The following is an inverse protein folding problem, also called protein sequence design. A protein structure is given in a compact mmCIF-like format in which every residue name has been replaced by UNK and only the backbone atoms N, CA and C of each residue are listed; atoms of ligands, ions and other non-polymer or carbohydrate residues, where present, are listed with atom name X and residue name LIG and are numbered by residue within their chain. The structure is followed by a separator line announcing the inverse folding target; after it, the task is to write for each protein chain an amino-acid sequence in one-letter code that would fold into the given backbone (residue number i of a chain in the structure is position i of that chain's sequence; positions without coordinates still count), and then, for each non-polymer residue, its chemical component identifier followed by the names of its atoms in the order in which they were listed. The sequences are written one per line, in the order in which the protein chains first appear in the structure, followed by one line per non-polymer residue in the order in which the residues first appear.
data_IF_537932559888
#
_entry.id   IF_537932559888
#
_cell.length_a   1.000
_cell.length_b   1.000
_cell.length_c   1.000
_cell.angle_alpha   90.00
_cell.angle_beta   90.00
_cell.angle_gamma   90.00
#
_symmetry.space_group_name_H-M   'P 1'
#
loop_
_entity.id
_entity.type
_entity.pdbx_description
1 polymer ?
#
# COMPACT_ATOMS: atom_id res chain seq x y z
N UNK A 1 15.71 -8.37 9.79
CA UNK A 1 15.06 -8.61 11.22
C UNK A 1 13.61 -8.35 11.18
N UNK A 2 12.47 -9.32 10.73
CA UNK A 2 11.15 -9.03 10.81
C UNK A 2 10.16 -8.08 11.58
N UNK A 3 9.55 -7.10 11.25
CA UNK A 3 8.56 -6.45 11.94
C UNK A 3 7.84 -6.72 12.40
N UNK A 4 7.40 -6.60 13.44
CA UNK A 4 5.32 -7.64 13.76
C UNK A 4 4.39 -7.56 12.83
N UNK A 5 4.47 -6.23 12.33
CA UNK A 5 3.05 -5.67 11.19
C UNK A 5 4.06 -5.13 10.24
N UNK A 6 4.33 -4.88 8.91
CA UNK A 6 4.46 -3.62 7.39
C UNK A 6 3.78 -3.39 7.31
N UNK A 7 3.08 -2.31 7.24
CA UNK A 7 1.93 -1.61 7.04
C UNK A 7 2.59 -0.87 5.24
N UNK A 8 1.92 -0.99 4.74
CA UNK A 8 2.38 -0.78 2.95
C UNK A 8 1.03 0.29 2.35
N UNK A 9 1.07 1.54 2.37
CA UNK A 9 0.41 2.64 1.33
C UNK A 9 0.82 1.85 0.20
N UNK A 10 -0.25 1.68 -0.74
CA UNK A 10 -0.07 1.09 -2.18
C UNK A 10 -0.47 2.12 -3.00
N UNK A 11 -0.70 3.11 -2.90
CA UNK A 11 -0.72 4.33 -3.39
C UNK A 11 0.16 4.84 -4.33
N UNK A 12 0.56 5.11 -5.59
CA UNK A 12 1.07 5.34 -6.97
C UNK A 12 2.04 3.93 -7.00
N UNK A 13 1.98 2.34 -6.56
CA UNK A 13 2.95 1.56 -6.90
C UNK A 13 1.89 0.41 -8.10
N UNK A 14 2.99 0.18 -8.98
CA UNK A 14 2.97 -0.53 -10.17
C UNK A 14 2.41 -2.32 -9.47
N UNK A 15 1.15 -2.34 -9.97
CA UNK A 15 0.60 -3.48 -9.31
C UNK A 15 1.34 -4.85 -8.60
N UNK A 16 1.35 -5.24 -10.61
CA UNK A 16 2.41 -6.43 -10.54
C UNK A 16 4.16 -7.12 -9.78
N UNK A 17 4.63 -5.56 -9.80
CA UNK A 17 5.43 -5.25 -8.97
C UNK A 17 5.40 -4.98 -7.32
N UNK A 18 4.72 -4.55 -7.21
CA UNK A 18 4.43 -4.35 -5.27
C UNK A 18 3.65 -5.91 -5.27
N UNK A 19 3.05 -6.43 -5.92
CA UNK A 19 2.49 -7.59 -5.49
C UNK A 19 3.60 -8.80 -5.42
N UNK A 20 4.31 -8.90 -6.45
CA UNK A 20 5.92 -9.88 -6.24
C UNK A 20 6.78 -9.84 -5.09
N UNK A 21 7.27 -8.32 -4.85
CA UNK A 21 7.92 -8.24 -3.55
C UNK A 21 6.96 -8.64 -2.52
N UNK A 22 5.87 -8.34 -2.22
CA UNK A 22 5.01 -9.02 -1.45
C UNK A 22 4.44 -9.92 -1.14
N UNK A 23 4.52 -10.96 -2.08
CA UNK A 23 4.41 -12.39 -2.17
C UNK A 23 5.77 -13.02 -1.64
N UNK A 24 6.99 -12.44 -1.86
CA UNK A 24 8.14 -13.28 -1.51
C UNK A 24 8.49 -12.72 0.47
N UNK A 25 7.98 -11.64 0.37
CA UNK A 25 7.50 -10.87 2.24
C UNK A 25 6.68 -11.98 3.16
N UNK A 26 5.80 -12.45 2.54
CA UNK A 26 4.64 -13.12 3.09
C UNK A 26 5.30 -14.55 3.18
N UNK A 27 6.46 -14.98 1.70
CA UNK A 27 6.73 -16.38 2.24
C UNK A 27 7.95 -16.82 3.11
N UNK A 28 8.61 -15.30 3.42
CA UNK A 28 9.62 -15.45 4.30
C UNK A 28 9.26 -15.18 5.66
N UNK A 29 7.76 -14.97 6.12
CA UNK A 29 6.86 -15.10 7.20
C UNK A 29 6.58 -13.71 8.15
N UNK A 30 6.70 -12.65 6.93
CA UNK A 30 6.13 -10.92 7.09
C UNK A 30 5.02 -10.73 7.53
N UNK A 31 4.38 -10.17 8.19
CA UNK A 31 2.71 -10.20 8.50
C UNK A 31 2.94 -8.47 7.63
N UNK A 32 2.23 -8.61 6.57
CA UNK A 32 2.02 -7.57 5.35
C UNK A 32 0.60 -6.81 5.14
N UNK A 33 0.35 -5.67 5.67
CA UNK A 33 -1.10 -4.94 5.52
C UNK A 33 -0.86 -3.94 4.20
N UNK A 34 -1.32 -4.43 3.55
CA UNK A 34 -1.28 -3.03 2.53
C UNK A 34 -2.80 -2.56 2.52
N UNK A 35 -2.55 -1.07 2.68
CA UNK A 35 -3.84 0.12 2.61
C UNK A 35 -3.84 1.31 1.14
N UNK A 36 -4.86 1.43 1.21
CA UNK A 36 -5.03 2.05 -0.18
C UNK A 36 -5.38 1.58 -1.80
N UNK A 37 -5.81 0.31 -1.10
CA UNK A 37 -5.53 -0.78 -2.59
C UNK A 37 -6.00 0.01 -3.85
N UNK A 38 -6.78 0.87 -3.88
CA UNK A 38 -7.44 1.64 -5.05
C UNK A 38 -6.96 2.55 -5.49
N UNK A 39 -5.82 3.01 -5.17
CA UNK A 39 -4.72 3.70 -5.66
C UNK A 39 -3.03 3.02 -6.28
N UNK A 40 -3.89 2.06 -6.56
CA UNK A 40 -2.36 1.26 -6.87
C UNK A 40 -2.70 1.55 -8.40
N UNK A 41 -1.26 1.84 -9.27
CA UNK A 41 -1.50 1.71 -10.60
C UNK A 41 -1.22 0.43 -11.11
N UNK A 42 -1.85 0.16 -12.03
CA UNK A 42 -1.65 -0.87 -13.90
C UNK A 42 -0.67 -0.07 -14.70
N UNK A 43 -0.34 -0.64 -15.77
CA UNK A 43 0.73 0.28 -16.82
C UNK A 43 -0.65 -0.01 -18.26
N UNK A 44 -0.35 0.61 -19.40
CA UNK A 44 -1.57 0.57 -19.97
C UNK A 44 -2.54 1.59 -19.71
N UNK A 45 -3.62 1.50 -21.10
CA UNK A 45 -4.60 2.44 -21.04
C UNK A 45 -5.93 1.71 -19.97
N UNK A 46 -6.80 2.81 -19.08
CA UNK A 46 -8.02 2.67 -18.26
C UNK A 46 -8.57 1.30 -19.47
N UNK A 47 -8.56 1.92 -20.99
CA UNK A 47 -9.48 1.19 -21.73
C UNK A 47 -9.15 -0.70 -22.33
N UNK A 48 -7.40 -0.56 -22.06
CA UNK A 48 -7.09 -1.85 -22.53
C UNK A 48 -7.61 -2.51 -20.95
N UNK A 49 -7.22 -1.81 -20.13
CA UNK A 49 -7.14 -2.99 -18.95
C UNK A 49 -8.21 -3.46 -18.59
N UNK A 50 -9.49 -2.52 -18.76
CA UNK A 50 -11.05 -2.81 -18.56
C UNK A 50 -11.17 -3.69 -19.89
N UNK A 51 -10.52 -3.70 -21.02
CA UNK A 51 -10.96 -5.33 -21.77
C UNK A 51 -10.25 -6.17 -21.29
N UNK A 52 -8.96 -6.39 -20.75
CA UNK A 52 -8.72 -7.53 -20.18
C UNK A 52 -9.29 -7.81 -19.10
N UNK A 53 -10.11 -7.10 -18.53
CA UNK A 53 -10.77 -7.78 -17.07
C UNK A 53 -11.87 -8.35 -17.86
N UNK A 54 -12.66 -7.55 -18.63
CA UNK A 54 -13.90 -7.71 -19.59
C UNK A 54 -13.24 -9.32 -20.10
N UNK A 55 -12.21 -9.88 -20.43
CA UNK A 55 -12.08 -11.45 -20.89
C UNK A 55 -11.89 -12.34 -19.80
N UNK A 56 -11.56 -11.65 -19.14
CA UNK A 56 -11.48 -12.47 -17.03
C UNK A 56 -13.14 -12.80 -16.89
N UNK A 57 -13.79 -11.74 -16.86
CA UNK A 57 -15.70 -11.92 -16.42
C UNK A 57 -16.29 -12.67 -17.16
N UNK A 58 -15.18 -13.39 -18.52
CA UNK A 58 -15.91 -14.00 -19.71
C UNK A 58 -15.39 -15.78 -19.35
N UNK A 59 -14.59 -15.63 -18.32
CA UNK A 59 -14.34 -16.85 -17.99
C UNK A 59 -15.04 -17.24 -17.23
N UNK A 60 -16.13 -18.52 -17.10
CA UNK A 60 -16.90 -19.14 -16.32
C UNK A 60 -16.80 -20.56 -16.67
N UNK A 61 -17.05 -21.55 -15.64
CA UNK A 61 -17.17 -23.19 -15.79
C UNK A 61 -18.50 -22.84 -16.22
N UNK A 62 -18.66 -23.89 -17.68
CA UNK A 62 -19.44 -23.78 -18.47
C UNK A 62 -21.03 -24.88 -17.60
N UNK A 63 -20.50 -25.77 -16.83
CA UNK A 63 -21.52 -26.74 -16.60
C UNK A 63 -22.44 -25.98 -14.89
N UNK A 64 -21.43 -25.11 -14.20
CA UNK A 64 -22.08 -24.87 -13.19
C UNK A 64 -20.98 -23.61 -13.11
N UNK A 65 -21.61 -22.56 -12.88
CA UNK A 65 -20.88 -21.02 -12.64
C UNK A 65 -20.39 -20.77 -11.26
N UNK A 66 -21.05 -21.48 -10.33
CA UNK A 66 -21.16 -21.32 -8.76
C UNK A 66 -20.03 -22.20 -8.71
N UNK A 67 -19.57 -23.10 -9.25
CA UNK A 67 -17.53 -23.73 -8.99
C UNK A 67 -16.82 -22.83 -9.42
N UNK A 68 -16.49 -22.39 -10.59
CA UNK A 68 -15.93 -21.64 -10.89
C UNK A 68 -15.20 -20.46 -10.74
N UNK A 69 -14.08 -20.04 -11.98
CA UNK A 69 -13.52 -18.90 -10.86
C UNK A 69 -14.41 -17.84 -10.92
N UNK A 70 -14.06 -17.21 -9.64
CA UNK A 70 -14.39 -15.98 -8.31
C UNK A 70 -14.36 -14.50 -9.38
N UNK A 71 -15.32 -13.81 -9.81
CA UNK A 71 -14.54 -12.43 -10.25
C UNK A 71 -14.93 -11.58 -8.65
N UNK A 72 -13.93 -11.04 -8.27
CA UNK A 72 -13.84 -10.02 -7.09
C UNK A 72 -13.82 -8.82 -7.81
N UNK A 73 -14.49 -7.86 -7.68
CA UNK A 73 -14.57 -6.61 -8.29
C UNK A 73 -13.35 -5.79 -7.30
N UNK A 74 -13.50 -5.78 -6.48
CA UNK A 74 -12.87 -4.74 -5.20
C UNK A 74 -11.46 -4.51 -4.90
N UNK A 75 -10.83 -3.66 -5.24
CA UNK A 75 -9.17 -3.50 -5.39
C UNK A 75 -8.68 -4.16 -4.38
N UNK A 76 -8.79 -4.19 -3.53
CA UNK A 76 -8.31 -4.94 -1.99
C UNK A 76 -8.26 -6.12 -2.76
N UNK A 77 -9.61 -6.98 -2.85
CA UNK A 77 -9.53 -8.16 -3.33
C UNK A 77 -8.96 -8.76 -4.71
N UNK A 78 -9.06 -7.87 -5.27
CA UNK A 78 -8.12 -8.00 -6.67
C UNK A 78 -6.55 -8.35 -6.61
N UNK A 79 -6.10 -7.13 -5.55
CA UNK A 79 -4.32 -6.86 -5.31
C UNK A 79 -4.23 -8.57 -4.69
N UNK A 80 -5.16 -8.78 -3.53
CA UNK A 80 -4.92 -9.74 -3.14
C UNK A 80 -5.10 -11.49 -3.85
N UNK A 81 -5.70 -11.49 -4.99
CA UNK A 81 -6.11 -12.25 -6.03
C UNK A 81 -4.42 -11.92 -6.86
N UNK A 82 -3.98 -11.05 -7.22
CA UNK A 82 -2.40 -10.78 -7.81
C UNK A 82 -1.69 -11.53 -6.91
N UNK A 83 -1.34 -11.54 -6.08
CA UNK A 83 -0.41 -12.12 -4.61
C UNK A 83 -0.45 -13.16 -4.41
N UNK A 84 -1.74 -13.52 -4.74
CA UNK A 84 -2.34 -15.10 -4.65
C UNK A 84 -1.45 -16.05 -5.88
N UNK A 85 -1.78 -15.33 -7.14
CA UNK A 85 -1.11 -16.01 -7.98
C UNK A 85 0.28 -16.07 -7.92
N UNK A 86 1.04 -15.35 -7.09
CA UNK A 86 2.27 -15.65 -6.65
C UNK A 86 2.99 -16.23 -6.00
N UNK A 87 2.11 -17.37 -5.17
CA UNK A 87 2.02 -17.71 -4.44
C UNK A 87 1.76 -19.44 -4.22
N UNK A 88 2.82 -20.44 -3.86
CA UNK A 88 1.94 -21.70 -4.07
C UNK A 88 0.78 -22.06 -3.25
N UNK A 89 -0.22 -21.31 -3.46
CA UNK A 89 -1.20 -21.12 -2.27
C UNK A 89 -2.03 -22.75 -2.12
N UNK A 90 -2.15 -23.77 -3.00
CA UNK A 90 -2.53 -25.07 -2.72
C UNK A 90 -1.29 -25.51 -0.96
N UNK A 91 -0.65 -25.11 -1.32
CA UNK A 91 0.88 -25.85 -0.11
C UNK A 91 0.58 -25.49 1.11
N UNK A 92 0.41 -26.06 2.53
CA UNK A 92 0.38 -25.68 3.76
C UNK A 92 1.00 -24.59 4.44
N UNK A 93 2.13 -24.41 3.43
CA UNK A 93 3.47 -22.91 3.45
C UNK A 93 2.70 -22.34 2.99
N UNK A 94 2.14 -21.94 1.61
CA UNK A 94 1.49 -21.55 1.12
C UNK A 94 0.14 -20.13 1.34
N UNK A 95 -0.64 -20.99 1.82
CA UNK A 95 -1.67 -20.63 2.44
C UNK A 95 -1.51 -20.23 4.25
N UNK A 96 -0.42 -20.82 4.27
CA UNK A 96 -0.24 -19.82 5.82
C UNK A 96 0.35 -18.80 5.79
N UNK A 97 1.48 -18.33 4.28
CA UNK A 97 1.59 -16.92 3.81
C UNK A 97 0.61 -16.10 3.53
N UNK A 98 -0.74 -16.54 3.10
CA UNK A 98 -1.39 -15.77 2.96
C UNK A 98 -2.53 -15.26 3.54
N UNK A 99 -2.35 -16.29 5.03
CA UNK A 99 -3.20 -15.71 6.21
C UNK A 99 -2.59 -14.33 6.59
N UNK A 100 -1.36 -14.32 6.27
CA UNK A 100 -0.33 -12.92 6.79
C UNK A 100 -0.43 -11.59 5.59
N UNK A 101 -1.39 -11.68 4.66
CA UNK A 101 -1.41 -10.19 4.11
C UNK A 101 -3.28 -10.59 4.13
N UNK A 102 -3.34 -8.93 4.83
CA UNK A 102 -4.27 -7.72 4.58
C UNK A 102 -4.25 -7.00 3.89
N UNK A 103 -5.65 -6.74 3.59
CA UNK A 103 -5.70 -6.03 1.93
C UNK A 103 -6.68 -4.98 2.32
N UNK A 104 -6.96 -3.25 2.36
CA UNK A 104 -7.66 -2.69 2.44
C UNK A 104 -7.90 -2.02 1.17
N UNK A 105 -9.36 -1.62 1.25
CA UNK A 105 -9.26 -0.26 0.38
C UNK A 105 -9.62 1.31 1.31
N UNK A 106 -8.64 2.27 1.53
CA UNK A 106 -8.66 3.45 1.92
C UNK A 106 -7.73 2.94 3.52
N UNK A 107 -7.87 3.44 3.97
CA UNK A 107 -7.15 3.17 5.22
C UNK A 107 -8.12 3.20 6.66
N UNK A 108 -8.01 2.19 7.27
CA UNK A 108 -9.02 1.92 8.27
C UNK A 108 -8.44 1.98 9.56
N UNK A 109 -9.08 2.49 10.48
CA UNK A 109 -8.29 1.92 11.87
C UNK A 109 -8.43 0.80 12.26
N UNK A 110 -7.21 0.21 13.31
CA UNK A 110 -6.29 0.87 13.70
C UNK A 110 -4.95 1.40 12.80
N UNK A 111 -5.02 1.26 11.40
CA UNK A 111 -3.67 1.58 10.46
C UNK A 111 -3.63 2.77 10.10
N UNK A 112 -4.73 4.20 10.13
CA UNK A 112 -4.48 5.14 10.03
C UNK A 112 -3.15 5.74 10.89
N UNK A 113 -3.12 5.48 12.28
CA UNK A 113 -2.41 6.12 13.44
C UNK A 113 -0.76 5.39 13.37
N UNK A 114 -1.02 4.08 12.13
CA UNK A 114 0.15 3.15 12.53
C UNK A 114 1.28 4.13 10.82
N UNK A 115 2.73 4.09 11.34
CA UNK A 115 3.36 4.26 9.87
C UNK A 115 3.65 3.88 8.80
N UNK A 116 3.12 4.35 8.16
CA UNK A 116 3.14 3.72 6.63
C UNK A 116 4.29 3.58 5.67
N UNK A 117 4.53 2.42 5.29
CA UNK A 117 5.75 1.95 4.52
C UNK A 117 5.80 2.22 2.72
N UNK A 118 6.58 2.24 2.09
CA UNK A 118 6.15 2.62 0.51
C UNK A 118 7.64 1.31 0.21
N UNK A 119 7.31 1.31 -0.97
CA UNK A 119 8.33 0.05 -1.48
C UNK A 119 8.51 0.90 -2.48
N UNK A 120 9.81 1.50 -3.04
CA UNK A 120 10.57 2.09 -3.84
C UNK A 120 11.04 1.62 -5.15
N UNK A 121 10.81 -0.17 -4.94
CA UNK A 121 11.44 -0.39 -6.32
C UNK A 121 10.18 -0.53 -7.22
N UNK A 122 8.82 -0.75 -6.38
CA UNK A 122 7.58 -0.64 -6.98
C UNK A 122 6.67 0.64 -7.55
N UNK A 123 7.28 1.51 -6.88
CA UNK A 123 6.84 3.05 -7.50
C UNK A 123 6.73 3.32 -8.76
N UNK A 124 5.36 3.41 -9.35
CA UNK A 124 5.13 3.82 -10.61
C UNK A 124 5.72 4.95 -11.25
N UNK A 125 6.33 6.25 -10.67
CA UNK A 125 6.77 7.30 -10.90
C UNK A 125 8.68 6.97 -11.24
N UNK A 126 9.43 5.64 -10.78
CA UNK A 126 10.68 5.19 -10.84
C UNK A 126 10.55 3.64 -11.82
N UNK A 127 9.39 3.57 -12.15
CA UNK A 127 9.61 2.37 -13.07
C UNK A 127 8.72 2.17 -14.14
N UNK A 128 7.63 3.60 -14.58
CA UNK A 128 7.23 3.86 -15.59
C UNK A 128 7.51 4.85 -16.21
N UNK A 129 8.46 5.04 -17.63
CA UNK A 129 8.75 6.43 -18.37
C UNK A 129 7.39 7.19 -18.58
N UNK A 130 7.86 8.58 -18.12
CA UNK A 130 7.32 9.75 -18.74
C UNK A 130 6.78 9.41 -19.97
N UNK A 131 5.18 10.09 -19.96
CA UNK A 131 4.22 9.96 -21.24
C UNK A 131 3.94 8.59 -21.67
N UNK A 132 4.02 7.53 -21.07
CA UNK A 132 2.95 5.91 -21.56
C UNK A 132 2.30 5.96 -20.07
N UNK A 133 0.56 6.08 -20.46
CA UNK A 133 -0.27 5.69 -20.39
C UNK A 133 -0.36 4.63 -19.05
N UNK A 134 -0.73 4.99 -17.76
CA UNK A 134 -1.13 3.98 -16.66
C UNK A 134 -2.75 4.30 -15.91
N UNK A 135 -3.23 3.88 -15.58
CA UNK A 135 -4.49 3.85 -14.76
C UNK A 135 -4.60 3.35 -13.49
N UNK A 136 -5.29 4.11 -12.68
CA UNK A 136 -5.33 3.72 -11.41
C UNK A 136 -6.67 2.60 -10.98
N UNK A 137 -6.44 1.57 -10.50
CA UNK A 137 -7.03 0.20 -9.92
C UNK A 137 -8.37 0.60 -9.69
N UNK A 138 -8.81 1.42 -8.58
CA UNK A 138 -10.09 2.33 -8.39
C UNK A 138 -10.74 2.32 -9.53
N UNK A 139 -10.20 3.35 -10.82
CA UNK A 139 -10.90 3.38 -12.17
C UNK A 139 -11.18 2.27 -12.82
N UNK A 140 -10.22 1.21 -13.22
CA UNK A 140 -10.60 0.35 -13.84
C UNK A 140 -11.62 -0.82 -12.87
N UNK A 141 -11.46 -0.78 -11.79
CA UNK A 141 -13.02 -1.68 -10.79
C UNK A 141 -14.46 -0.70 -11.06
N UNK A 142 -14.05 0.10 -10.83
CA UNK A 142 -15.37 1.51 -11.04
C UNK A 142 -15.88 1.05 -12.34
N UNK A 143 -15.45 1.05 -13.35
CA UNK A 143 -16.46 0.83 -14.56
C UNK A 143 -16.55 -0.73 -14.90
N UNK A 144 -15.77 -2.06 -13.58
CA UNK A 144 -16.06 -3.27 -14.11
C UNK A 144 -17.34 -3.51 -12.76
N UNK A 145 -17.97 -2.22 -12.23
CA UNK A 145 -19.08 -2.84 -11.13
C UNK A 145 -18.71 -2.45 -9.68
N UNK A 146 -17.66 -1.59 -9.53
CA UNK A 146 -16.93 -1.45 -8.21
C UNK A 146 -17.60 -0.09 -7.52
N UNK A 147 -18.91 0.38 -6.87
CA UNK A 147 -19.80 1.25 -6.10
C UNK A 147 -19.01 2.15 -5.33
N UNK A 148 -17.96 1.94 -4.62
CA UNK A 148 -17.83 2.16 -3.66
C UNK A 148 -16.55 3.63 -3.89
N UNK A 149 -16.20 3.49 -4.84
CA UNK A 149 -15.03 4.71 -5.20
C UNK A 149 -15.48 6.19 -4.41
N UNK A 150 -16.79 6.42 -4.77
CA UNK A 150 -17.20 7.54 -4.21
C UNK A 150 -17.06 7.73 -2.86
N UNK A 151 -17.48 6.72 -1.32
CA UNK A 151 -18.17 6.28 -0.56
C UNK A 151 -16.03 6.19 0.30
N UNK A 152 -15.48 5.43 -0.52
CA UNK A 152 -13.66 5.47 0.11
C UNK A 152 -13.10 6.75 0.02
N UNK A 153 -13.26 7.50 -0.87
CA UNK A 153 -13.13 9.05 -1.42
C UNK A 153 -13.82 9.72 -0.33
N UNK A 154 -14.66 9.53 0.21
CA UNK A 154 -15.35 10.76 1.46
C UNK A 154 -15.01 10.28 2.41
N UNK A 155 -14.23 9.07 2.87
CA UNK A 155 -13.93 8.95 4.12
C UNK A 155 -11.95 8.76 4.11
N UNK A 156 -11.49 8.87 3.20
CA UNK A 156 -10.02 9.22 2.85
C UNK A 156 -9.92 11.15 3.13
N UNK A 157 -11.02 11.08 2.78
CA UNK A 157 -10.52 12.67 2.42
C UNK A 157 -10.90 13.47 4.14
N UNK A 158 -12.14 12.79 4.58
CA UNK A 158 -12.10 13.21 5.85
C UNK A 158 -10.87 12.65 7.03
N UNK A 159 -10.08 11.98 6.72
CA UNK A 159 -9.26 10.98 7.70
C UNK A 159 -7.85 12.01 7.08
N UNK A 160 -7.80 12.72 5.98
CA UNK A 160 -6.42 13.60 5.68
C UNK A 160 -7.00 14.54 6.47
N UNK A 161 -8.15 15.22 6.58
CA UNK A 161 -8.54 16.71 7.26
C UNK A 161 -7.43 16.12 8.72
N UNK A 162 -8.07 15.21 9.69
CA UNK A 162 -7.74 14.87 11.09
C UNK A 162 -6.39 14.20 10.80
N UNK A 163 -5.93 14.14 9.95
CA UNK A 163 -4.27 14.01 9.66
C UNK A 163 -2.94 15.39 9.65
N UNK A 164 -3.87 16.06 8.91
CA UNK A 164 -3.46 17.33 8.65
C UNK A 164 -3.48 18.04 9.78
N UNK A 165 -4.59 18.30 11.01
CA UNK A 165 -4.36 18.94 11.89
C UNK A 165 -3.47 18.13 12.93
N UNK A 166 -3.69 16.86 13.23
CA UNK A 166 -2.68 15.72 14.03
C UNK A 166 -1.16 16.27 13.68
N UNK A 167 -0.85 16.25 12.58
CA UNK A 167 0.89 16.84 11.42
C UNK A 167 0.75 18.23 12.22
N UNK A 168 0.43 19.68 12.27
CA UNK A 168 0.52 20.54 12.14
C UNK A 168 0.92 20.23 14.08
N UNK A 169 -0.30 20.00 14.99
CA UNK A 169 0.37 19.85 16.50
C UNK A 169 1.46 19.00 16.29
N UNK A 170 1.50 18.08 15.78
CA UNK A 170 3.20 17.49 15.67
C UNK A 170 4.50 18.24 15.18
N UNK A 171 4.32 18.90 14.19
CA UNK A 171 5.12 19.76 13.90
C UNK A 171 5.42 20.81 15.26
N UNK A 172 4.41 21.62 15.61
CA UNK A 172 4.77 22.47 16.63
C UNK A 172 5.38 21.73 17.84
N UNK A 173 4.85 20.77 18.10
CA UNK A 173 5.49 19.93 19.36
C UNK A 173 7.27 19.73 18.48
N UNK A 174 7.20 19.32 17.79
CA UNK A 174 9.11 19.18 17.13
C UNK A 174 9.39 20.24 16.92
N UNK A 175 9.14 21.73 16.70
CA UNK A 175 9.66 22.52 16.82
C UNK A 175 9.98 23.37 18.05
N UNK A 176 9.17 22.73 18.69
CA UNK A 176 9.51 23.07 20.81
C UNK A 176 10.88 22.35 21.04
N UNK A 177 10.28 20.71 20.58
CA UNK A 177 11.57 19.76 21.11
C UNK A 177 12.86 20.38 20.25
N UNK A 178 12.93 21.16 19.35
CA UNK A 178 14.31 21.14 18.70
C UNK A 178 14.77 22.30 19.35
N UNK A 179 13.73 23.71 19.51
CA UNK A 179 14.45 24.71 20.64
C UNK A 179 15.03 24.30 21.73
N UNK A 180 14.12 23.40 22.32
CA UNK A 180 14.58 22.90 23.67
C UNK A 180 15.96 22.11 23.43
N UNK A 181 16.07 21.20 22.81
CA UNK A 181 17.19 20.46 22.40
C UNK A 181 18.98 21.30 22.07
N UNK A 182 18.77 22.48 21.22
CA UNK A 182 19.25 23.18 21.47
C UNK A 182 19.86 24.03 22.14
N UNK A 183 19.24 24.37 23.01
CA UNK A 183 19.35 25.13 24.55
C UNK A 183 19.92 23.94 24.99
N UNK A 184 19.70 22.60 25.34
CA UNK A 184 20.05 21.58 25.64
C UNK A 184 21.72 21.57 25.57
N UNK A 185 21.93 21.19 23.94
CA UNK A 185 23.07 21.49 23.24
C UNK A 185 24.27 22.49 23.83
N UNK A 186 23.73 23.92 24.01
CA UNK A 186 24.56 25.06 24.45
C UNK A 186 25.30 24.57 26.02
N UNK A 187 24.06 23.92 26.81
CA UNK A 187 24.95 23.55 28.17
C UNK A 187 25.64 22.62 28.25
N UNK A 188 26.03 21.69 27.24
CA UNK A 188 27.00 20.68 27.15
C UNK A 188 28.11 21.13 27.90
N UNK A 189 28.99 19.93 27.85
CA UNK A 189 30.60 20.21 27.93
C UNK A 189 31.40 20.32 26.80
N UNK A 190 32.29 20.87 26.25
CA UNK A 190 33.08 21.46 24.86
C UNK A 190 33.71 20.23 24.56
N UNK A 191 34.19 18.76 25.07
CA UNK A 191 34.25 17.57 24.72
C UNK A 191 32.73 16.89 24.20
N UNK A 192 32.01 16.67 24.90
CA UNK A 192 30.66 16.29 24.81
C UNK A 192 30.20 16.95 23.34
N UNK A 193 30.09 18.26 23.23
CA UNK A 193 29.75 19.01 21.80
C UNK A 193 30.27 18.43 21.02
N UNK A 194 31.99 18.72 20.55
CA UNK A 194 32.84 18.23 19.74
C UNK A 194 32.49 16.85 19.06
N UNK A 195 31.92 15.64 20.05
CA UNK A 195 32.07 13.98 20.18
C UNK A 195 31.02 14.11 19.28
N UNK A 196 29.28 14.71 19.69
CA UNK A 196 28.19 14.75 19.04
C UNK A 196 28.00 15.52 17.50
N UNK A 197 28.94 16.51 17.48
CA UNK A 197 29.53 17.07 15.94
C UNK A 197 30.18 16.07 15.24
N UNK A 198 30.77 15.32 15.53
CA UNK A 198 32.36 14.96 14.90
C UNK A 198 31.30 13.10 14.55
N UNK A 199 30.43 12.77 15.64
CA UNK A 199 29.16 11.33 15.00
C UNK A 199 27.93 11.97 14.34
N UNK A 200 27.82 13.15 13.70
CA UNK A 200 26.88 13.83 13.25
C UNK A 200 27.06 13.91 11.68
N UNK A 201 28.42 13.84 11.70
CA UNK A 201 28.62 13.53 9.83
C UNK A 201 29.13 12.43 9.14
#
# INVERSE_FOLDING_TARGET
MFKKTVVVDCKGHLMGRLASIVAKELLSGQKVVCVRCEEINVSGSLYRNKLKYQRFLRLRTNTNPRHGPFHLRSPSKMFARVVRGMIPHKTKRGAAALANLKTFEGVPSPYDKVKKQVVPTALRFLKLKPGRRFCRLGDVLTKVGWNYDGLVKKLEDRRKERSHEHFKAKCELKAKELKAASKAFSSLSAESKAVLTQLSL
#
